data_IF_471538986946
#
_entry.id   IF_471538986946
#
_cell.length_a   1.000
_cell.length_b   1.000
_cell.length_c   1.000
_cell.angle_alpha   90.00
_cell.angle_beta   90.00
_cell.angle_gamma   90.00
#
_symmetry.space_group_name_H-M   'P 1'
#
loop_
_entity.id
_entity.type
_entity.pdbx_description
1 polymer ?
#
# COMPACT_ATOMS: atom_id res chain seq x y z
N UNK A 1 18.54 -2.70 1.38
CA UNK A 1 17.80 -1.62 0.86
C UNK A 1 18.68 -1.17 -0.51
N UNK A 2 19.95 -0.57 0.21
CA UNK A 2 20.51 0.67 -0.78
C UNK A 2 21.02 -0.39 -2.01
N UNK A 3 21.26 -1.49 -1.87
CA UNK A 3 21.75 -2.26 -3.27
C UNK A 3 20.48 -2.45 -4.46
N UNK A 4 18.93 -2.58 -3.98
CA UNK A 4 18.08 -2.61 -4.25
C UNK A 4 17.87 -1.20 -5.11
N UNK A 5 17.96 -0.35 -4.47
CA UNK A 5 17.54 0.64 -5.52
C UNK A 5 18.63 1.18 -6.42
N UNK A 6 20.16 1.17 -5.99
CA UNK A 6 21.29 1.04 -7.20
C UNK A 6 20.76 0.11 -8.69
N UNK A 7 20.42 -1.04 -7.87
CA UNK A 7 19.97 -2.23 -9.26
C UNK A 7 18.48 -1.23 -9.90
N UNK A 8 17.93 -0.93 -9.43
CA UNK A 8 16.71 -0.28 -10.30
C UNK A 8 17.19 1.03 -11.11
N UNK A 9 18.00 2.19 -10.37
CA UNK A 9 18.75 2.81 -11.11
C UNK A 9 19.48 1.99 -12.36
N UNK A 10 20.35 1.23 -12.06
CA UNK A 10 20.81 0.98 -13.52
C UNK A 10 19.74 0.14 -14.21
N UNK A 11 19.15 -0.92 -13.96
CA UNK A 11 17.67 -0.66 -14.74
C UNK A 11 17.23 0.16 -15.76
N UNK A 12 17.16 1.09 -14.80
CA UNK A 12 16.16 2.30 -15.38
C UNK A 12 14.63 1.81 -15.63
N UNK A 13 14.53 1.69 -14.67
CA UNK A 13 12.99 0.79 -14.18
C UNK A 13 12.33 2.26 -14.28
N UNK A 14 10.39 1.77 -14.97
CA UNK A 14 9.78 3.14 -15.02
C UNK A 14 9.18 3.89 -13.73
N UNK A 15 8.87 2.58 -13.06
CA UNK A 15 8.48 2.42 -11.84
C UNK A 15 9.06 1.25 -10.87
N UNK A 16 8.93 1.92 -9.61
CA UNK A 16 9.31 0.80 -8.47
C UNK A 16 8.24 0.78 -7.60
N UNK A 17 7.96 0.14 -6.85
CA UNK A 17 6.91 0.31 -5.82
C UNK A 17 7.81 -0.90 -4.42
N UNK A 18 7.88 0.24 -4.00
CA UNK A 18 8.88 -0.13 -2.57
C UNK A 18 8.04 -0.53 -1.40
N UNK A 19 8.12 -1.70 -0.60
CA UNK A 19 7.14 -1.91 0.50
C UNK A 19 7.91 -1.66 1.67
N UNK A 20 7.80 -0.75 3.00
CA UNK A 20 8.20 -0.80 4.01
C UNK A 20 8.27 -1.93 4.67
N UNK A 21 9.60 -1.98 5.51
CA UNK A 21 9.87 -3.41 6.09
C UNK A 21 9.20 -3.07 7.76
N UNK A 22 9.10 -2.05 8.30
CA UNK A 22 9.10 -2.05 9.29
C UNK A 22 8.61 -0.42 9.95
N UNK A 23 7.09 -0.49 10.51
CA UNK A 23 6.53 1.32 10.64
C UNK A 23 6.15 1.72 9.36
N UNK A 24 7.91 2.59 8.99
CA UNK A 24 7.58 3.86 8.07
C UNK A 24 8.72 4.81 8.76
N UNK A 25 8.27 5.91 9.34
CA UNK A 25 9.36 6.87 9.84
C UNK A 25 11.18 6.38 9.64
N UNK A 26 11.23 5.24 10.56
CA UNK A 26 12.38 5.08 11.10
C UNK A 26 13.12 3.78 9.94
N UNK A 27 12.04 3.52 8.76
CA UNK A 27 12.71 2.59 7.81
C UNK A 27 13.56 3.32 7.04
N UNK A 28 14.40 1.96 6.44
CA UNK A 28 15.36 1.89 5.68
C UNK A 28 15.36 2.68 4.41
N UNK A 29 13.94 2.20 3.50
CA UNK A 29 13.11 2.46 2.69
C UNK A 29 13.02 3.87 2.71
N UNK A 30 12.99 4.96 3.59
CA UNK A 30 11.78 6.27 3.69
C UNK A 30 12.74 7.04 3.51
N UNK A 31 14.16 7.03 2.31
CA UNK A 31 15.32 7.69 2.20
C UNK A 31 14.29 8.46 0.77
N UNK A 32 13.22 7.73 0.04
CA UNK A 32 13.12 7.72 -1.12
C UNK A 32 12.09 9.04 -1.26
N UNK A 33 11.60 9.97 -2.12
CA UNK A 33 10.59 10.45 -2.52
C UNK A 33 9.72 9.98 -3.73
N UNK A 34 8.80 9.34 -3.06
CA UNK A 34 7.54 8.82 -3.82
C UNK A 34 6.52 9.55 -4.78
N UNK A 35 6.46 8.94 -5.67
CA UNK A 35 4.92 9.92 -6.48
C UNK A 35 3.66 9.95 -5.59
N UNK A 36 3.73 8.77 -4.54
CA UNK A 36 2.11 8.71 -3.71
C UNK A 36 2.78 7.90 -2.92
N UNK A 37 2.12 8.03 -1.45
CA UNK A 37 2.40 6.53 -0.79
C UNK A 37 1.27 6.31 -0.67
N UNK A 38 1.22 4.70 0.12
CA UNK A 38 -0.18 4.17 0.29
C UNK A 38 0.48 3.37 1.98
N UNK A 39 -0.98 3.97 2.69
CA UNK A 39 -1.19 3.29 3.97
C UNK A 39 -2.17 2.48 4.00
N UNK A 40 -2.09 0.94 4.11
CA UNK A 40 -2.83 -0.31 3.98
C UNK A 40 -3.55 -0.34 5.03
N UNK A 41 -3.24 -0.78 6.07
CA UNK A 41 -3.84 -0.67 7.19
C UNK A 41 -3.17 -0.21 8.52
N UNK A 42 -3.82 -0.05 9.46
CA UNK A 42 -3.28 0.02 11.56
C UNK A 42 -3.56 -1.00 12.03
N UNK A 43 -2.54 -2.18 12.47
CA UNK A 43 -3.10 -3.23 13.23
C UNK A 43 -2.03 -3.10 14.38
N UNK A 44 -2.60 -3.72 15.53
CA UNK A 44 -1.66 -4.12 16.82
C UNK A 44 -0.68 -5.37 16.53
N UNK A 45 0.75 -4.82 15.63
CA UNK A 45 1.10 -6.16 15.33
C UNK A 45 2.72 -5.23 15.57
N UNK A 46 4.05 -5.80 15.78
CA UNK A 46 5.44 -4.86 15.93
C UNK A 46 5.00 -4.00 17.59
N UNK A 47 4.07 -4.20 18.68
CA UNK A 47 4.00 -2.95 19.35
C UNK A 47 5.33 -3.20 20.03
N UNK A 48 6.43 -4.04 20.46
CA UNK A 48 7.42 -3.66 21.49
C UNK A 48 8.10 -2.97 20.69
N UNK A 49 7.93 -2.25 19.17
CA UNK A 49 8.85 -1.20 18.67
C UNK A 49 7.93 -0.28 18.00
N UNK A 50 6.70 -0.53 17.37
CA UNK A 50 5.83 0.56 17.01
C UNK A 50 5.03 1.40 17.97
N UNK A 51 5.07 1.14 18.66
CA UNK A 51 3.88 1.46 20.57
C UNK A 51 2.80 0.26 20.50
N UNK A 52 2.25 1.09 21.63
CA UNK A 52 0.76 -0.11 22.04
C UNK A 52 -0.32 0.68 21.94
N UNK A 53 -0.71 1.78 21.07
CA UNK A 53 -1.97 2.12 20.79
C UNK A 53 -1.68 2.37 19.28
N UNK A 54 -2.90 2.60 18.63
CA UNK A 54 -3.18 2.41 17.50
C UNK A 54 -2.65 3.78 16.88
N UNK A 55 -2.63 4.88 17.76
CA UNK A 55 -2.40 6.24 16.96
C UNK A 55 -0.78 6.36 17.30
N UNK A 56 -0.06 5.74 18.29
CA UNK A 56 1.06 5.25 18.02
C UNK A 56 2.06 4.77 16.65
N UNK A 57 1.41 3.93 16.75
CA UNK A 57 1.58 2.75 15.37
C UNK A 57 0.91 3.82 13.80
N UNK A 58 -0.17 4.32 13.82
CA UNK A 58 -0.13 5.11 12.86
C UNK A 58 1.10 6.23 12.64
N UNK A 59 1.37 7.17 13.75
CA UNK A 59 2.14 7.81 13.71
C UNK A 59 3.62 6.79 13.09
N UNK A 60 4.39 6.47 13.37
CA UNK A 60 5.20 5.46 12.98
C UNK A 60 5.03 5.10 11.23
N UNK A 61 3.63 4.98 11.09
CA UNK A 61 3.64 5.03 9.86
C UNK A 61 3.15 5.86 8.91
N UNK A 62 2.60 6.83 9.34
CA UNK A 62 2.57 8.20 8.70
C UNK A 62 4.00 9.11 8.48
N UNK A 63 5.60 8.18 8.98
CA UNK A 63 6.33 8.85 8.49
C UNK A 63 7.08 8.60 7.04
N UNK A 64 6.65 7.89 6.39
CA UNK A 64 6.17 7.93 4.92
C UNK A 64 5.61 8.97 3.90
N UNK A 65 4.85 9.59 4.97
CA UNK A 65 3.72 11.06 3.96
C UNK A 65 5.04 12.25 3.89
N UNK A 66 4.88 12.37 2.83
CA UNK A 66 6.09 13.15 2.00
C UNK A 66 5.65 15.00 1.62
N UNK A 67 6.48 15.49 1.94
CA UNK A 67 5.78 16.98 1.69
C UNK A 67 5.18 17.22 -0.42
N UNK A 68 4.22 17.58 -0.02
CA UNK A 68 3.45 18.22 -1.10
C UNK A 68 3.43 16.52 -2.45
N UNK A 69 3.22 15.30 -1.42
CA UNK A 69 3.27 14.09 -2.09
C UNK A 69 1.64 13.80 -1.49
N UNK A 70 1.03 13.14 -2.36
CA UNK A 70 -0.34 12.84 -1.93
C UNK A 70 -0.24 10.99 -1.25
N UNK A 71 -1.32 11.19 -0.37
CA UNK A 71 -0.72 9.42 0.46
C UNK A 71 -2.32 8.94 0.60
N UNK A 72 -2.34 8.04 0.41
CA UNK A 72 -3.53 6.95 0.42
C UNK A 72 -3.72 6.33 1.96
N UNK A 73 -4.99 6.04 2.31
CA UNK A 73 -5.37 5.64 3.16
C UNK A 73 -6.49 4.86 3.43
N UNK A 74 -5.94 3.45 2.65
CA UNK A 74 -6.64 2.10 2.61
C UNK A 74 -8.22 1.81 3.67
N UNK A 75 -8.10 2.25 4.81
CA UNK A 75 -8.99 1.80 5.98
C UNK A 75 -9.11 3.33 6.72
N UNK A 76 -10.43 3.81 7.20
CA UNK A 76 -10.62 4.78 7.96
C UNK A 76 -10.74 4.03 9.13
N UNK A 77 -10.48 4.55 10.26
CA UNK A 77 -10.55 4.14 11.42
C UNK A 77 -10.76 5.70 12.32
N UNK A 78 -11.35 5.58 13.34
CA UNK A 78 -11.43 7.55 14.22
C UNK A 78 -10.05 7.41 14.90
N UNK A 79 -9.60 6.58 15.42
CA UNK A 79 -8.38 6.74 16.09
C UNK A 79 -7.39 7.45 15.72
N UNK A 80 -6.89 6.77 14.63
CA UNK A 80 -5.95 6.98 13.50
C UNK A 80 -5.89 7.60 12.21
N UNK A 81 -7.22 8.29 12.04
CA UNK A 81 -7.38 9.57 10.66
C UNK A 81 -6.96 10.75 11.01
N UNK A 82 -7.35 10.69 12.52
CA UNK A 82 -6.67 12.24 13.28
C UNK A 82 -4.95 12.35 12.82
N UNK A 83 -4.40 11.41 13.53
CA UNK A 83 -3.28 11.21 12.92
C UNK A 83 -2.38 11.66 12.26
N UNK A 84 -3.18 10.88 11.09
CA UNK A 84 -2.81 10.84 9.78
C UNK A 84 -3.04 12.23 9.02
N UNK A 85 -4.16 12.87 8.83
CA UNK A 85 -4.61 14.03 9.00
C UNK A 85 -3.62 15.03 9.52
N UNK A 86 -3.18 15.10 10.32
CA UNK A 86 -2.41 16.02 11.29
C UNK A 86 -0.48 15.94 10.22
N UNK A 87 -0.39 14.90 10.18
CA UNK A 87 1.18 14.72 9.61
C UNK A 87 0.62 15.21 8.32
N UNK A 88 -0.06 14.64 7.71
CA UNK A 88 -0.66 15.50 5.93
C UNK A 88 -0.86 16.47 6.00
N UNK A 89 -1.34 17.45 6.69
CA UNK A 89 -1.33 18.97 6.85
C UNK A 89 0.13 19.30 7.14
N UNK A 90 0.64 19.30 7.98
CA UNK A 90 2.14 19.40 8.10
C UNK A 90 3.06 19.28 7.13
N UNK A 91 2.71 18.25 6.24
CA UNK A 91 3.86 18.21 4.35
C UNK A 91 2.72 18.73 3.42
N UNK A 92 2.00 19.39 3.99
CA UNK A 92 1.43 20.03 2.39
C UNK A 92 0.81 18.75 1.39
N UNK A 93 0.53 17.79 2.21
CA UNK A 93 0.63 16.31 1.47
C UNK A 93 -1.21 16.37 1.01
N UNK A 94 -1.78 16.27 -0.08
CA UNK A 94 -3.07 15.93 -0.15
C UNK A 94 -3.38 14.22 0.20
N UNK A 95 -4.46 13.87 0.87
CA UNK A 95 -4.44 12.91 1.64
C UNK A 95 -6.04 12.35 1.23
N UNK A 96 -6.27 10.76 0.85
CA UNK A 96 -7.61 10.56 0.39
C UNK A 96 -7.71 9.49 1.44
N UNK A 97 -8.88 8.92 2.02
CA UNK A 97 -9.35 7.69 2.42
C UNK A 97 -9.69 7.13 2.00
N UNK A 98 -9.63 5.82 1.05
CA UNK A 98 -10.06 4.84 0.28
C UNK A 98 -11.31 3.86 1.04
N UNK A 99 -11.44 3.87 1.78
CA UNK A 99 -12.67 3.09 2.81
C UNK A 99 -14.43 3.18 2.36
N UNK A 100 -13.99 4.60 1.31
CA UNK A 100 -15.66 4.73 1.02
C UNK A 100 -16.04 4.59 -0.20
N UNK A 101 -14.80 4.25 -1.54
CA UNK A 101 -14.42 4.01 -2.87
C UNK A 101 -15.12 2.67 -2.96
N UNK A 102 -16.11 3.06 -3.93
CA UNK A 102 -16.71 2.08 -4.96
C UNK A 102 -15.89 1.31 -6.05
N UNK A 103 -15.44 -0.10 -5.96
CA UNK A 103 -14.35 -0.34 -6.72
C UNK A 103 -15.33 -1.56 -7.50
N UNK A 104 -15.29 -1.04 -8.98
CA UNK A 104 -15.66 -2.00 -9.76
C UNK A 104 -15.45 -3.15 -10.16
N UNK A 105 -14.06 -3.37 -9.59
CA UNK A 105 -12.86 -4.48 -10.21
C UNK A 105 -13.09 -5.90 -9.40
N UNK A 106 -12.59 -6.96 -9.78
CA UNK A 106 -12.65 -8.31 -9.13
C UNK A 106 -11.18 -8.39 -9.22
N UNK A 107 -10.24 -9.02 -8.50
CA UNK A 107 -9.33 -9.06 -8.05
C UNK A 107 -8.88 -11.24 -7.30
N UNK A 108 -7.81 -11.49 -7.74
CA UNK A 108 -8.38 -12.91 -8.04
C UNK A 108 -7.39 -13.53 -6.67
N UNK A 109 -6.61 -12.44 -5.68
CA UNK A 109 -6.42 -12.65 -4.33
C UNK A 109 -7.54 -12.98 -3.21
N UNK A 110 -7.59 -14.14 -2.82
CA UNK A 110 -8.33 -14.68 -1.63
C UNK A 110 -7.76 -14.20 -0.29
N UNK A 111 -9.18 -14.15 0.76
CA UNK A 111 -8.74 -13.42 1.34
C UNK A 111 -10.12 -12.01 2.07
N UNK A 112 -10.13 -11.99 3.32
CA UNK A 112 -11.64 -10.90 3.67
C UNK A 112 -10.96 -9.56 3.76
N UNK A 113 -9.67 -9.23 3.55
CA UNK A 113 -8.49 -8.30 3.77
C UNK A 113 -8.76 -7.74 2.70
N UNK A 114 -8.67 -8.21 1.37
CA UNK A 114 -8.28 -8.11 -0.14
C UNK A 114 -9.27 -7.05 -0.59
N UNK A 115 -10.39 -6.91 -0.03
CA UNK A 115 -11.71 -6.37 -0.38
C UNK A 115 -11.63 -4.98 0.38
N UNK A 116 -10.46 -4.67 1.31
CA UNK A 116 -10.26 -3.53 1.82
C UNK A 116 -8.75 -2.90 0.52
N UNK A 117 -7.97 -3.65 0.65
CA UNK A 117 -6.40 -3.52 0.09
C UNK A 117 -6.76 -2.91 -1.44
N UNK A 118 -7.85 -4.03 -2.28
CA UNK A 118 -8.71 -3.42 -3.96
C UNK A 118 -8.82 -1.52 -3.59
N UNK A 119 -9.16 -0.88 -2.45
CA UNK A 119 -9.53 0.14 -2.27
C UNK A 119 -8.49 1.19 -2.45
N UNK A 120 -7.61 0.58 -1.84
CA UNK A 120 -6.56 1.55 -1.67
C UNK A 120 -5.95 1.51 -2.90
N UNK A 121 -5.27 0.49 -3.25
CA UNK A 121 -4.92 0.50 -5.00
C UNK A 121 -5.28 0.87 -6.10
N UNK A 122 -6.83 1.08 -6.04
CA UNK A 122 -7.35 1.19 -7.40
C UNK A 122 -7.34 2.94 -6.70
N UNK A 123 -7.74 3.76 -5.64
CA UNK A 123 -7.10 5.25 -5.58
C UNK A 123 -6.07 5.88 -5.73
N UNK A 124 -4.78 4.99 -5.50
CA UNK A 124 -3.42 4.75 -5.59
C UNK A 124 -3.35 5.18 -7.68
N UNK A 125 -3.99 4.08 -7.87
CA UNK A 125 -3.90 4.07 -9.88
C UNK A 125 -4.59 4.99 -10.00
N UNK A 126 -5.91 5.67 -9.84
CA UNK A 126 -6.67 6.97 -9.89
C UNK A 126 -5.40 8.63 -9.72
N UNK A 127 -4.61 8.32 -8.72
CA UNK A 127 -3.47 9.06 -8.61
C UNK A 127 -2.67 9.28 -9.70
N UNK A 128 -2.14 8.00 -9.94
CA UNK A 128 -0.89 7.81 -11.04
C UNK A 128 -1.80 8.72 -12.42
N UNK A 129 -2.81 8.14 -12.54
CA UNK A 129 -3.61 8.50 -14.07
C UNK A 129 -3.41 9.93 -14.16
N UNK A 130 -4.09 10.73 -13.28
CA UNK A 130 -4.40 12.24 -12.70
C UNK A 130 -2.60 12.91 -12.80
N UNK A 131 -1.62 11.57 -12.76
CA UNK A 131 -0.25 12.66 -12.50
C UNK A 131 0.38 11.75 -14.01
N UNK A 132 -0.73 11.57 -15.12
CA UNK A 132 -0.21 11.41 -16.24
C UNK A 132 -0.11 10.35 -16.36
N UNK A 133 0.21 9.13 -16.09
CA UNK A 133 0.47 7.35 -16.37
C UNK A 133 -0.31 7.14 -17.25
N UNK A 134 0.04 6.36 -18.08
CA UNK A 134 -0.80 6.09 -19.53
C UNK A 134 -1.51 4.45 -18.76
N UNK A 135 -2.86 4.46 -17.90
CA UNK A 135 -3.38 3.40 -17.06
C UNK A 135 -4.49 3.49 -17.45
N UNK A 136 -5.30 2.49 -18.19
CA UNK A 136 -6.72 2.30 -19.12
C UNK A 136 -7.30 1.37 -17.41
N UNK A 137 -8.39 1.63 -17.68
CA UNK A 137 -9.52 0.81 -17.07
C UNK A 137 -9.43 -0.61 -16.93
N UNK A 138 -8.95 -1.26 -18.29
CA UNK A 138 -8.57 -2.16 -18.59
C UNK A 138 -7.49 -2.71 -18.24
N UNK A 139 -6.55 -2.30 -17.91
CA UNK A 139 -5.28 -2.47 -17.61
C UNK A 139 -5.50 -2.42 -15.99
N UNK A 140 -6.24 -1.50 -15.53
CA UNK A 140 -6.91 -1.90 -13.88
C UNK A 140 -7.39 -3.17 -13.86
N UNK A 141 -8.08 -3.70 -14.35
CA UNK A 141 -9.06 -4.74 -14.40
C UNK A 141 -7.96 -5.94 -14.91
N UNK A 142 -7.71 -6.08 -15.69
CA UNK A 142 -6.70 -7.02 -15.86
C UNK A 142 -5.85 -7.50 -14.78
N UNK A 143 -4.69 -6.25 -14.63
CA UNK A 143 -3.94 -6.62 -13.42
C UNK A 143 -4.75 -6.82 -12.60
N UNK A 144 -5.42 -6.39 -11.49
CA UNK A 144 -6.34 -6.95 -10.21
C UNK A 144 -6.77 -8.63 -10.60
N UNK A 145 -7.38 -8.77 -11.92
CA UNK A 145 -7.06 -10.32 -12.36
C UNK A 145 -6.90 -11.14 -12.58
N UNK A 146 -5.18 -10.85 -12.68
CA UNK A 146 -4.02 -11.84 -13.15
C UNK A 146 -2.82 -11.77 -11.74
N UNK A 147 -3.36 -11.36 -10.50
CA UNK A 147 -2.04 -10.92 -9.51
C UNK A 147 -0.74 -11.54 -9.81
N UNK A 148 -1.70 -13.22 -9.36
CA UNK A 148 -0.96 -15.15 -9.02
C UNK A 148 0.16 -14.21 -10.29
N UNK A 149 -0.39 -14.45 -11.27
CA UNK A 149 0.07 -14.95 -12.85
C UNK A 149 0.83 -14.16 -13.34
N UNK A 150 0.90 -12.62 -12.90
CA UNK A 150 1.69 -11.56 -13.49
C UNK A 150 3.25 -11.39 -12.53
N UNK A 151 2.86 -12.00 -11.04
CA UNK A 151 3.63 -11.65 -9.69
C UNK A 151 4.42 -12.78 -9.17
N UNK A 152 3.79 -14.40 -9.59
CA UNK A 152 4.41 -15.14 -9.04
C UNK A 152 4.00 -15.31 -7.60
N UNK A 153 3.05 -14.19 -7.17
CA UNK A 153 3.12 -14.40 -5.65
C UNK A 153 2.52 -15.75 -5.13
N UNK A 154 3.45 -15.88 -4.20
CA UNK A 154 2.84 -17.32 -2.86
C UNK A 154 2.56 -16.60 -1.43
N UNK A 155 1.70 -17.68 -1.19
CA UNK A 155 1.47 -17.82 0.60
C UNK A 155 0.55 -16.31 0.60
N UNK A 156 -0.34 -16.18 0.17
CA UNK A 156 -1.38 -15.56 0.22
C UNK A 156 -2.68 -16.04 0.00
N UNK A 157 -3.08 -16.83 0.73
CA UNK A 157 -4.26 -17.62 0.61
C UNK A 157 -3.90 -18.75 -0.55
N UNK A 158 -3.02 -19.64 -0.83
CA UNK A 158 -2.49 -19.84 -2.04
C UNK A 158 -3.18 -21.48 -1.90
N UNK A 159 -4.06 -21.20 -2.65
CA UNK A 159 -4.07 -23.34 -2.49
C UNK A 159 -2.57 -24.43 -2.79
N UNK A 160 -2.36 -25.07 -2.11
CA UNK A 160 -1.04 -25.85 -2.28
C UNK A 160 -1.90 -27.61 -3.03
N UNK A 161 -2.92 -27.65 -2.33
CA UNK A 161 -3.44 -29.31 -2.31
C UNK A 161 -5.26 -28.88 -2.21
N UNK A 162 -5.83 -29.96 -3.38
CA UNK A 162 -7.14 -29.93 -3.26
C UNK A 162 -7.62 -31.45 -2.29
N UNK A 163 -6.98 -32.34 -2.30
CA UNK A 163 -6.84 -33.16 -1.54
C UNK A 163 -5.89 -34.05 -0.59
N UNK A 164 -5.70 -33.45 0.68
CA UNK A 164 -6.71 -32.60 1.17
C UNK A 164 -6.50 -31.21 0.89
N UNK A 165 -7.71 -30.34 1.28
CA UNK A 165 -7.51 -28.91 0.89
C UNK A 165 -6.27 -28.29 1.91
N UNK A 166 -5.37 -27.97 1.09
CA UNK A 166 -4.24 -27.15 1.88
C UNK A 166 -3.95 -25.74 1.50
N UNK A 167 -3.69 -24.84 2.28
CA UNK A 167 -3.95 -23.14 2.23
C UNK A 167 -2.34 -22.88 2.83
N UNK A 168 -1.93 -22.14 2.41
CA UNK A 168 -0.35 -21.09 2.70
C UNK A 168 -1.34 -20.25 2.75
N UNK A 169 -1.24 -19.26 3.81
CA UNK A 169 -1.65 -17.59 4.12
C UNK A 169 -0.13 -16.88 5.17
#
# INVERSE_FOLDING_TARGET
>A
VGMAFDYFAYQKVDIAVIEVGLGGRLDSTNIINPVVSLITNIGKDHTEILGNTLEEIAYEKAGIIKPHTPVVISEFHPLTAPVFKQVAAEREAPIYFADSLEVPYTMDLKGGYQAKNIKGIVQTLRILQEKGWAISEENIQRGLSHIVANTHLMGRWQLLGEHPKTICD
#
